data_IF_983990698328
#
_entry.id   IF_983990698328
#
_cell.length_a   1.000
_cell.length_b   1.000
_cell.length_c   1.000
_cell.angle_alpha   90.00
_cell.angle_beta   90.00
_cell.angle_gamma   90.00
#
_symmetry.space_group_name_H-M   'P 1'
#
loop_
_entity.id
_entity.type
_entity.pdbx_description
1 polymer ?
#
# COMPACT_ATOMS: atom_id res chain seq x y z
N UNK A 1 -24.27 3.98 19.39
CA UNK A 1 -22.79 4.15 18.37
C UNK A 1 -22.09 5.37 18.61
N UNK A 2 -20.87 4.62 17.65
CA UNK A 2 -19.33 5.29 17.69
C UNK A 2 -18.76 4.65 18.41
N UNK A 3 -17.94 3.86 18.20
CA UNK A 3 -16.80 2.65 18.18
C UNK A 3 -15.50 3.60 17.60
N UNK A 4 -14.99 4.53 18.16
CA UNK A 4 -13.87 5.16 18.28
C UNK A 4 -12.96 4.10 17.88
N UNK A 5 -12.43 3.60 16.67
CA UNK A 5 -11.09 2.69 16.62
C UNK A 5 -9.99 3.72 16.84
N UNK A 6 -9.53 4.04 17.80
CA UNK A 6 -8.18 3.37 18.36
C UNK A 6 -7.15 5.09 17.98
N UNK A 7 -6.50 5.96 17.89
CA UNK A 7 -5.48 6.65 17.87
C UNK A 7 -4.79 5.29 19.29
N UNK A 8 -3.27 5.25 18.19
CA UNK A 8 -1.81 4.75 18.46
C UNK A 8 -1.25 4.20 17.93
N UNK A 9 -0.34 5.17 17.56
CA UNK A 9 1.03 4.68 17.00
C UNK A 9 1.68 5.19 15.76
N UNK A 10 2.35 6.41 16.44
CA UNK A 10 4.06 6.43 16.62
C UNK A 10 4.71 6.69 15.61
N UNK A 11 5.64 7.15 15.08
CA UNK A 11 6.33 7.84 14.17
C UNK A 11 7.62 6.66 14.34
N UNK A 12 8.33 5.83 13.59
CA UNK A 12 9.41 5.07 13.74
C UNK A 12 9.53 3.41 13.59
N UNK A 13 8.71 3.27 12.20
CA UNK A 13 8.89 1.91 12.00
C UNK A 13 8.03 0.94 10.98
N UNK A 14 8.34 2.09 9.56
CA UNK A 14 7.39 1.58 8.31
C UNK A 14 8.45 1.72 6.91
N UNK A 15 9.64 0.89 6.95
CA UNK A 15 9.99 0.42 6.23
C UNK A 15 9.42 -0.02 5.29
N UNK A 16 8.29 -1.49 5.31
CA UNK A 16 7.75 -1.98 4.41
C UNK A 16 6.29 -1.25 3.78
N UNK A 17 5.85 -1.16 2.74
CA UNK A 17 4.09 -0.83 2.37
C UNK A 17 3.71 -2.60 1.36
N UNK A 18 2.56 -2.49 2.17
CA UNK A 18 1.83 -3.88 1.71
C UNK A 18 0.91 -3.28 0.83
N UNK A 19 0.77 -3.52 -0.24
CA UNK A 19 -0.37 -3.54 -1.39
C UNK A 19 -1.35 -4.76 -1.60
N UNK A 20 -2.43 -4.36 -1.40
CA UNK A 20 -3.55 -5.60 -1.00
C UNK A 20 -4.40 -5.27 -2.70
N UNK A 21 -3.96 -4.29 -3.15
CA UNK A 21 -4.59 -3.75 -4.28
C UNK A 21 -4.26 -3.76 -5.82
N UNK A 22 -5.17 -4.58 -6.58
CA UNK A 22 -4.39 -5.36 -7.90
C UNK A 22 -4.23 -3.70 -8.50
N UNK A 23 -5.17 -3.10 -8.45
CA UNK A 23 -4.86 -1.59 -9.15
C UNK A 23 -4.14 -0.79 -8.82
N UNK A 24 -3.76 -0.71 -7.95
CA UNK A 24 -2.45 -0.03 -7.02
C UNK A 24 -1.16 -0.58 -7.53
N UNK A 25 -1.38 -1.42 -7.48
CA UNK A 25 -0.07 -3.05 -7.55
C UNK A 25 0.17 -2.57 -9.53
N UNK A 26 -0.63 -2.77 -10.50
CA UNK A 26 -0.50 -2.63 -11.35
C UNK A 26 0.06 -0.78 -11.82
N UNK A 27 -0.35 -0.40 -10.99
CA UNK A 27 0.03 1.07 -11.43
C UNK A 27 1.60 1.95 -11.06
N UNK A 28 1.76 0.93 -10.15
CA UNK A 28 3.29 0.74 -9.31
C UNK A 28 3.84 0.12 -10.43
N UNK A 29 3.48 -1.01 -10.78
CA UNK A 29 4.50 -1.58 -11.82
C UNK A 29 4.92 -0.81 -13.34
N UNK A 30 3.72 -0.19 -13.51
CA UNK A 30 3.90 0.90 -14.89
C UNK A 30 4.55 2.16 -14.39
N UNK A 31 4.70 2.40 -13.42
CA UNK A 31 5.98 3.25 -12.40
C UNK A 31 7.07 2.93 -12.61
N UNK A 32 7.37 1.53 -12.43
CA UNK A 32 8.80 0.62 -12.60
C UNK A 32 8.60 0.56 -11.21
N UNK A 33 8.39 0.42 -10.27
CA UNK A 33 8.40 0.22 -8.94
C UNK A 33 8.63 -1.28 -8.83
N UNK A 34 9.68 -1.77 -8.34
CA UNK A 34 10.09 -3.16 -7.91
C UNK A 34 9.47 -2.84 -6.59
N UNK A 35 8.28 -4.33 -6.25
CA UNK A 35 8.57 -5.02 -5.53
C UNK A 35 9.84 -6.06 -4.08
N UNK A 36 9.47 -6.18 -3.07
CA UNK A 36 10.56 -7.16 -2.40
C UNK A 36 9.95 -8.08 -2.60
N UNK A 37 8.91 -8.74 -1.79
CA UNK A 37 8.08 -9.81 -2.54
C UNK A 37 6.53 -9.90 -2.41
N UNK A 38 6.35 -10.80 -2.96
CA UNK A 38 4.91 -11.34 -3.15
C UNK A 38 4.16 -12.38 -2.65
N UNK A 39 3.36 -12.21 -1.25
CA UNK A 39 2.91 -13.52 -0.86
C UNK A 39 1.32 -13.85 -1.63
N UNK A 40 0.75 -14.76 -0.31
CA UNK A 40 -0.61 -14.99 -0.03
C UNK A 40 -0.71 -15.14 1.27
N UNK A 41 -1.76 -14.37 1.32
CA UNK A 41 -2.65 -15.01 2.95
C UNK A 41 -3.35 -15.96 3.64
N UNK A 42 -3.09 -16.69 4.11
CA UNK A 42 -3.03 -18.40 4.04
C UNK A 42 -4.79 -18.42 4.12
N UNK A 43 -4.91 -17.99 5.16
CA UNK A 43 -6.20 -17.62 5.61
C UNK A 43 -7.66 -17.28 3.83
N UNK A 44 -7.11 -16.08 3.77
CA UNK A 44 -8.21 -15.16 2.63
C UNK A 44 -7.22 -15.90 1.00
N UNK A 45 -6.41 -16.56 1.01
CA UNK A 45 -5.36 -16.51 -0.12
C UNK A 45 -5.40 -15.39 -0.99
N UNK A 46 -5.47 -14.09 -0.40
CA UNK A 46 -5.55 -12.79 -0.89
C UNK A 46 -4.09 -12.75 -1.15
N UNK A 47 -3.71 -11.99 -2.52
CA UNK A 47 -2.26 -12.11 -2.99
C UNK A 47 -2.11 -10.36 -2.70
N UNK A 48 -0.57 -10.27 -1.79
CA UNK A 48 -0.40 -9.05 -1.18
C UNK A 48 1.26 -8.70 -2.01
N UNK A 49 1.53 -7.56 -2.22
CA UNK A 49 2.98 -7.46 -2.50
C UNK A 49 3.65 -6.64 -1.69
N UNK A 50 4.97 -6.35 -0.87
CA UNK A 50 5.69 -5.48 -0.33
C UNK A 50 6.61 -4.92 -1.04
N UNK A 51 6.37 -3.80 -0.77
CA UNK A 51 7.45 -2.86 -1.53
C UNK A 51 8.32 -1.93 -0.20
N UNK A 52 9.18 -1.91 -0.53
CA UNK A 52 10.42 -0.94 0.05
C UNK A 52 9.67 0.62 0.45
N UNK A 53 9.55 1.05 1.41
CA UNK A 53 9.00 2.11 1.92
C UNK A 53 10.20 3.72 1.10
N UNK A 54 10.29 4.07 0.37
CA UNK A 54 10.91 4.88 -0.05
C UNK A 54 9.95 6.51 -0.52
N UNK A 55 10.80 7.65 -1.17
CA UNK A 55 10.40 8.81 -1.37
C UNK A 55 9.62 8.49 -2.51
N UNK A 56 9.97 7.57 -3.76
CA UNK A 56 9.82 7.32 -4.96
C UNK A 56 7.99 6.65 -4.71
N UNK A 57 8.36 5.54 -3.97
CA UNK A 57 6.87 5.08 -3.56
C UNK A 57 5.97 5.73 -3.07
N UNK A 58 6.35 6.51 -2.02
CA UNK A 58 5.57 8.19 -1.39
C UNK A 58 4.66 8.69 -2.11
N UNK A 59 5.44 9.49 -3.48
CA UNK A 59 5.17 10.13 -4.43
C UNK A 59 4.25 9.59 -5.33
N UNK A 60 4.13 8.15 -5.33
CA UNK A 60 3.22 7.50 -6.66
C UNK A 60 2.27 7.27 -5.43
N UNK A 61 2.39 7.05 -4.42
CA UNK A 61 0.96 6.72 -3.86
C UNK A 61 -0.17 8.04 -3.65
N UNK A 62 0.75 9.36 -3.25
CA UNK A 62 0.00 10.67 -3.40
C UNK A 62 -0.38 10.70 -5.08
N UNK A 63 0.21 10.43 -5.95
CA UNK A 63 -0.15 10.59 -7.43
C UNK A 63 -1.21 9.95 -7.18
N UNK A 64 -1.36 8.47 -7.23
CA UNK A 64 -2.57 7.57 -7.16
C UNK A 64 -3.76 8.00 -6.59
N UNK A 65 -3.53 8.23 -5.68
CA UNK A 65 -4.79 9.00 -4.35
C UNK A 65 -5.58 10.44 -5.07
N UNK A 66 -4.46 11.32 -5.72
CA UNK A 66 -4.72 12.45 -6.32
C UNK A 66 -5.58 12.20 -7.99
N UNK A 67 -5.58 11.12 -8.08
CA UNK A 67 -6.42 10.44 -9.42
C UNK A 67 -7.15 9.30 -9.11
N UNK A 68 -7.49 8.99 -8.05
CA UNK A 68 -8.91 8.61 -8.00
C UNK A 68 -10.09 9.85 -7.88
N UNK A 69 -10.99 9.41 -8.70
CA UNK A 69 -12.32 9.86 -8.31
C UNK A 69 -12.76 9.70 -7.59
N UNK A 70 -13.53 10.91 -6.91
CA UNK A 70 -13.80 10.55 -5.97
C UNK A 70 -15.46 10.34 -6.00
N UNK A 71 -15.74 9.43 -5.27
CA UNK A 71 -17.32 8.96 -6.04
C UNK A 71 -18.00 9.31 -4.90
#
# INVERSE_FOLDING_TARGET
>A
MNGSLTKAHEDNSREYFYCYSPNLYEFLKRKGLRFICSGLHEKTLRKFWQYKRDEKLDGCLAEYERNKPLN
#
